data_IF_977030104786
#
_entry.id   IF_977030104786
#
_cell.length_a   1.000
_cell.length_b   1.000
_cell.length_c   1.000
_cell.angle_alpha   90.00
_cell.angle_beta   90.00
_cell.angle_gamma   90.00
#
_symmetry.space_group_name_H-M   'P 1'
#
loop_
_entity.id
_entity.type
_entity.pdbx_description
1 polymer ?
#
# COMPACT_ATOMS: atom_id res chain seq x y z
N UNK A 1 6.96 -18.05 -7.14
CA UNK A 1 7.23 -16.99 -5.84
C UNK A 1 5.92 -16.20 -5.27
N UNK A 2 5.82 -16.73 -3.86
CA UNK A 2 4.64 -16.08 -3.01
C UNK A 2 5.15 -14.90 -2.49
N UNK A 3 4.56 -13.95 -2.65
CA UNK A 3 4.93 -12.58 -2.06
C UNK A 3 4.10 -12.78 -0.55
N UNK A 4 4.77 -12.42 0.40
CA UNK A 4 4.30 -12.66 1.38
C UNK A 4 3.97 -10.80 2.43
N UNK A 5 4.71 -10.16 1.76
CA UNK A 5 4.35 -9.02 2.10
C UNK A 5 5.22 -7.81 0.86
N UNK A 6 3.84 -6.67 0.33
CA UNK A 6 3.94 -5.98 -0.65
C UNK A 6 3.61 -4.52 -0.61
N UNK A 7 4.60 -3.47 -0.59
CA UNK A 7 4.08 -1.70 -0.18
C UNK A 7 3.64 -1.61 -1.83
N UNK A 8 2.76 -0.37 -2.00
CA UNK A 8 2.82 0.38 -3.32
C UNK A 8 2.88 2.09 -2.35
N UNK A 9 3.50 2.79 -3.48
CA UNK A 9 3.05 4.29 -2.85
C UNK A 9 2.09 4.68 -3.96
N UNK A 10 2.09 6.13 -3.28
CA UNK A 10 1.34 7.15 -4.47
C UNK A 10 1.31 7.30 -6.29
N UNK A 11 2.85 6.82 -6.24
CA UNK A 11 3.06 6.89 -7.89
C UNK A 11 2.52 5.77 -8.30
N UNK A 12 1.84 4.26 -7.74
CA UNK A 12 1.81 3.78 -7.88
C UNK A 12 0.08 3.81 -8.87
N UNK A 13 -0.34 4.57 -7.95
CA UNK A 13 -1.59 5.53 -8.50
C UNK A 13 -3.25 4.67 -7.46
N UNK A 14 -3.68 5.31 -7.03
CA UNK A 14 -4.37 4.80 -5.93
C UNK A 14 -5.78 3.93 -6.77
N UNK A 15 -5.82 3.99 -8.43
CA UNK A 15 -6.64 2.73 -8.74
C UNK A 15 -6.32 1.40 -9.11
N UNK A 16 -4.83 1.62 -8.60
CA UNK A 16 -4.19 0.50 -9.50
C UNK A 16 -3.63 -0.56 -8.01
N UNK A 17 -3.44 0.61 -6.88
CA UNK A 17 -3.57 0.09 -5.82
C UNK A 17 -4.61 -0.50 -5.05
N UNK A 18 -5.48 -0.06 -5.19
CA UNK A 18 -7.01 -0.57 -4.83
C UNK A 18 -7.34 -1.97 -5.61
N UNK A 19 -6.79 -2.08 -6.62
CA UNK A 19 -6.95 -3.69 -7.67
C UNK A 19 -6.30 -4.49 -6.76
N UNK A 20 -5.15 -4.22 -6.41
CA UNK A 20 -4.34 -5.19 -6.09
C UNK A 20 -4.64 -5.38 -4.30
N UNK A 21 -5.19 -4.63 -3.72
CA UNK A 21 -6.02 -5.37 -2.35
C UNK A 21 -7.71 -5.66 -2.43
N UNK A 22 -8.40 -5.46 -4.29
CA UNK A 22 -9.23 -6.37 -4.18
C UNK A 22 -9.22 -7.50 -5.13
N UNK A 23 -8.04 -8.02 -5.44
CA UNK A 23 -7.13 -9.22 -6.16
C UNK A 23 -6.78 -9.86 -4.82
N UNK A 24 -6.63 -9.49 -3.71
CA UNK A 24 -6.11 -10.65 -2.19
C UNK A 24 -4.36 -10.52 -2.51
N UNK A 25 -3.81 -9.25 -3.18
CA UNK A 25 -2.56 -9.00 -3.16
C UNK A 25 -2.15 -8.66 -1.34
N UNK A 26 -0.96 -9.28 -1.04
CA UNK A 26 -0.99 -8.86 0.32
C UNK A 26 -0.01 -7.69 0.67
N UNK A 27 -1.01 -6.59 -0.09
CA UNK A 27 -0.44 -4.75 0.02
C UNK A 27 -0.80 -4.78 1.52
N UNK A 28 0.28 -3.99 2.39
CA UNK A 28 0.14 -3.05 3.07
C UNK A 28 -0.79 -1.83 3.03
N UNK A 29 -1.55 -1.67 3.50
CA UNK A 29 -2.41 -0.17 3.52
C UNK A 29 -1.38 0.45 4.75
N UNK A 30 -1.59 2.19 4.16
CA UNK A 30 -0.88 3.01 5.04
C UNK A 30 -2.06 3.51 5.85
N UNK A 31 -1.43 4.26 6.74
CA UNK A 31 -2.31 5.37 7.35
C UNK A 31 -2.76 6.59 7.24
N UNK A 32 -2.80 6.85 5.58
CA UNK A 32 -3.39 8.05 5.35
C UNK A 32 -3.54 9.51 5.93
N UNK A 33 -1.96 9.62 6.28
CA UNK A 33 -1.66 10.54 7.70
C UNK A 33 -0.67 11.64 7.02
N UNK A 34 -0.56 12.75 7.61
CA UNK A 34 0.36 13.78 7.10
C UNK A 34 0.13 13.97 5.90
N UNK A 35 -1.02 14.31 5.01
CA UNK A 35 -1.05 14.43 3.61
C UNK A 35 -1.44 13.55 2.72
N UNK A 36 -1.41 12.20 3.49
CA UNK A 36 -1.60 11.21 1.88
C UNK A 36 -3.04 10.82 1.80
N UNK A 37 -3.80 10.76 0.51
CA UNK A 37 -4.99 10.75 0.42
C UNK A 37 -5.73 9.64 0.20
N UNK A 38 -5.05 8.64 0.77
CA UNK A 38 -5.91 6.75 1.10
C UNK A 38 -4.65 6.07 1.54
N UNK A 39 -5.87 5.27 1.96
CA UNK A 39 -5.10 4.34 3.25
C UNK A 39 -4.47 3.08 1.97
N UNK A 40 -4.97 2.77 0.53
CA UNK A 40 -4.70 1.84 -0.61
C UNK A 40 -3.25 1.93 -0.59
N UNK A 41 -2.26 2.57 -0.12
CA UNK A 41 -1.00 2.69 -0.32
C UNK A 41 -0.30 3.62 0.80
N UNK A 42 1.01 2.90 1.05
CA UNK A 42 1.65 3.73 2.14
C UNK A 42 1.74 5.04 1.78
N UNK A 43 1.91 5.86 2.76
CA UNK A 43 1.95 7.29 2.97
C UNK A 43 3.24 8.04 3.37
N UNK A 44 2.89 9.32 3.89
CA UNK A 44 4.15 9.78 4.20
C UNK A 44 4.57 9.43 5.94
N UNK A 45 5.49 8.71 6.20
CA UNK A 45 5.84 8.36 7.57
C UNK A 45 5.27 7.29 7.88
N UNK A 46 4.64 6.56 7.04
CA UNK A 46 4.42 5.29 7.02
C UNK A 46 5.45 4.40 6.97
N UNK A 47 6.02 3.14 7.39
CA UNK A 47 6.78 2.74 7.80
C UNK A 47 6.25 0.82 7.42
N UNK A 48 6.94 0.18 6.30
CA UNK A 48 6.81 -1.39 6.05
C UNK A 48 7.83 -1.88 6.36
N UNK A 49 7.84 -3.30 7.27
CA UNK A 49 8.61 -4.01 7.67
C UNK A 49 8.70 -5.74 6.85
N UNK A 50 10.10 -5.61 6.67
CA UNK A 50 10.09 -7.63 5.66
C UNK A 50 11.00 -8.41 6.78
N UNK A 51 10.76 -9.77 6.78
CA UNK A 51 11.43 -10.28 7.56
C UNK A 51 12.06 -11.06 6.95
#
# INVERSE_FOLDING_TARGET
>A
VDFSVIACNHCTGILTAEKFLRAGYPVVEGTARHGSKSHAYLGNGDEITFG
#
